data_IF_977369758565
#
_entry.id   IF_977369758565
#
_cell.length_a   1.000
_cell.length_b   1.000
_cell.length_c   1.000
_cell.angle_alpha   90.00
_cell.angle_beta   90.00
_cell.angle_gamma   90.00
#
_symmetry.space_group_name_H-M   'P 1'
#
loop_
_entity.id
_entity.type
_entity.pdbx_description
1 polymer ?
#
# COMPACT_ATOMS: atom_id res chain seq x y z
N UNK A 1 -10.21 15.19 19.42
CA UNK A 1 -11.67 14.71 18.06
C UNK A 1 -11.64 13.07 18.31
N UNK A 2 -13.00 12.51 17.87
CA UNK A 2 -13.22 11.35 18.44
C UNK A 2 -12.89 10.20 17.30
N UNK A 3 -12.94 9.10 17.96
CA UNK A 3 -12.60 7.98 16.91
C UNK A 3 -13.79 7.81 15.75
N UNK A 4 -14.81 7.81 16.61
CA UNK A 4 -16.32 7.54 15.68
C UNK A 4 -16.25 8.40 14.35
N UNK A 5 -15.91 9.74 15.08
CA UNK A 5 -16.22 11.11 13.78
C UNK A 5 -15.00 10.64 12.65
N UNK A 6 -13.70 10.38 13.28
CA UNK A 6 -12.54 10.31 12.13
C UNK A 6 -12.80 9.26 11.41
N UNK A 7 -13.65 8.06 12.14
CA UNK A 7 -13.80 6.69 11.21
C UNK A 7 -15.02 7.35 9.88
N UNK A 8 -15.82 7.45 10.41
CA UNK A 8 -16.45 8.51 9.57
C UNK A 8 -16.20 8.96 8.44
N UNK A 9 -15.50 10.44 9.00
CA UNK A 9 -14.89 11.14 7.72
C UNK A 9 -14.03 9.81 6.64
N UNK A 10 -13.56 8.68 7.66
CA UNK A 10 -12.33 8.50 6.42
C UNK A 10 -13.49 7.42 5.32
N UNK A 11 -14.29 7.05 6.13
CA UNK A 11 -14.97 6.19 5.13
C UNK A 11 -16.15 6.97 4.09
N UNK A 12 -16.45 8.19 4.88
CA UNK A 12 -17.61 9.04 3.44
C UNK A 12 -16.99 10.41 2.95
N UNK A 13 -15.47 10.30 3.01
CA UNK A 13 -15.49 11.07 2.43
C UNK A 13 -14.59 10.72 0.84
N UNK A 14 -14.81 11.83 -0.29
CA UNK A 14 -14.65 10.79 -1.46
C UNK A 14 -13.47 10.83 -1.17
N UNK A 15 -12.49 9.32 -1.95
CA UNK A 15 -11.29 8.82 -1.95
C UNK A 15 -10.12 9.66 -3.09
N UNK A 16 -9.26 10.34 -2.54
CA UNK A 16 -8.39 11.20 -3.19
C UNK A 16 -6.95 10.49 -4.27
N UNK A 17 -7.07 10.63 -5.60
CA UNK A 17 -5.66 9.97 -5.99
C UNK A 17 -4.37 10.51 -4.98
N UNK A 18 -3.43 9.75 -5.10
CA UNK A 18 -2.14 9.35 -4.67
C UNK A 18 -1.26 10.82 -4.80
N UNK A 19 -1.34 11.25 -6.55
CA UNK A 19 -0.91 12.35 -6.40
C UNK A 19 -1.31 13.63 -6.05
N UNK A 20 -2.35 14.03 -4.94
CA UNK A 20 -3.09 15.16 -4.41
C UNK A 20 -3.08 15.25 -3.04
N UNK A 21 -2.36 14.38 -2.49
CA UNK A 21 -1.60 13.95 -0.89
C UNK A 21 -1.32 15.53 -0.31
N UNK A 22 -1.74 15.76 0.66
CA UNK A 22 -1.18 17.04 1.44
C UNK A 22 -0.21 16.40 1.77
N UNK A 23 0.92 17.59 2.32
CA UNK A 23 1.53 17.51 3.27
C UNK A 23 1.68 17.45 5.04
N UNK A 24 0.47 17.83 5.46
CA UNK A 24 -0.02 17.72 6.55
C UNK A 24 -0.21 16.35 7.32
N UNK A 25 -0.57 15.90 8.39
CA UNK A 25 -0.62 15.69 9.66
C UNK A 25 -2.18 14.79 9.90
N UNK A 26 -2.21 13.92 10.29
CA UNK A 26 -3.58 13.03 11.00
C UNK A 26 -3.64 11.27 10.47
N UNK A 27 -5.02 11.06 10.03
CA UNK A 27 -5.14 9.62 9.91
C UNK A 27 -5.50 9.50 8.43
N UNK A 28 -5.55 8.93 8.17
CA UNK A 28 -5.54 8.24 6.63
C UNK A 28 -6.40 6.58 6.38
N UNK A 29 -6.86 6.50 5.58
CA UNK A 29 -7.47 5.00 4.96
C UNK A 29 -7.01 4.95 3.40
N UNK A 30 -5.95 3.83 3.47
CA UNK A 30 -5.70 3.17 1.82
C UNK A 30 -6.71 2.46 1.46
N UNK A 31 -7.17 2.83 0.01
CA UNK A 31 -8.67 2.50 -0.89
C UNK A 31 -7.20 1.58 -1.84
N UNK A 32 -8.22 0.47 -2.27
CA UNK A 32 -7.14 -0.39 -3.27
C UNK A 32 -7.75 0.03 -4.37
N UNK A 33 -7.59 -1.07 -5.12
CA UNK A 33 -8.50 -0.96 -6.99
C UNK A 33 -10.09 -1.09 -6.97
N UNK A 34 -10.54 -2.01 -6.05
CA UNK A 34 -11.66 -2.13 -6.28
C UNK A 34 -12.63 -0.86 -5.36
N UNK A 35 -12.02 -0.09 -4.94
CA UNK A 35 -12.52 1.35 -4.08
C UNK A 35 -12.95 0.57 -2.72
N UNK A 36 -12.64 -0.14 -1.80
CA UNK A 36 -12.57 -0.85 -0.49
C UNK A 36 -11.12 -0.15 -0.10
N UNK A 37 -11.36 0.07 1.43
CA UNK A 37 -10.68 0.49 2.48
C UNK A 37 -9.56 -0.84 3.07
N UNK A 38 -8.49 -0.96 2.61
CA UNK A 38 -7.91 -2.15 3.45
C UNK A 38 -6.69 -2.33 4.94
N UNK A 39 -6.72 -0.95 4.85
CA UNK A 39 -5.72 -0.15 5.69
C UNK A 39 -5.99 1.24 6.22
N UNK A 40 -6.04 1.29 7.75
CA UNK A 40 -5.88 2.83 8.70
C UNK A 40 -5.27 2.69 9.41
N UNK A 41 -3.88 3.62 8.40
CA UNK A 41 -2.69 4.40 9.38
C UNK A 41 -2.63 5.84 10.20
N UNK A 42 -1.58 6.14 10.66
CA UNK A 42 -1.39 7.46 11.06
C UNK A 42 -0.12 7.76 10.65
N UNK A 43 0.09 9.48 10.14
CA UNK A 43 1.64 10.04 9.91
C UNK A 43 2.21 9.92 11.19
N UNK A 44 3.16 8.61 11.87
CA UNK A 44 3.99 8.70 13.42
C UNK A 44 4.79 9.52 13.70
N UNK A 45 5.28 10.54 12.98
CA UNK A 45 6.92 11.74 12.95
C UNK A 45 6.36 12.53 12.18
N UNK A 46 6.77 13.76 12.68
CA UNK A 46 6.81 14.99 12.02
C UNK A 46 7.87 15.74 10.79
N UNK A 47 8.60 14.27 10.19
CA UNK A 47 8.77 14.10 8.87
C UNK A 47 7.92 13.26 7.45
N UNK A 48 6.80 12.42 8.14
CA UNK A 48 5.95 11.83 7.14
C UNK A 48 4.72 12.28 7.75
N UNK A 49 4.18 13.57 6.95
CA UNK A 49 3.18 13.77 6.31
C UNK A 49 2.17 13.00 5.37
N UNK A 50 1.24 12.86 5.32
CA UNK A 50 0.21 12.45 4.50
C UNK A 50 1.23 12.00 3.08
N UNK A 51 1.80 12.81 2.08
CA UNK A 51 2.44 12.56 0.94
C UNK A 51 3.55 11.68 1.09
N UNK A 52 4.14 11.99 2.08
CA UNK A 52 5.50 11.06 1.87
C UNK A 52 4.93 9.60 2.84
N UNK A 53 4.30 9.92 3.81
CA UNK A 53 3.57 8.35 4.24
C UNK A 53 2.79 7.41 3.23
N UNK A 54 2.07 8.05 2.46
CA UNK A 54 1.56 6.85 1.28
C UNK A 54 2.43 6.73 0.62
N UNK A 55 2.75 7.76 -0.32
CA UNK A 55 3.36 7.76 -1.60
C UNK A 55 4.96 7.44 -1.45
N UNK A 56 5.56 7.43 -0.75
CA UNK A 56 7.08 7.07 -0.55
C UNK A 56 6.99 5.89 0.44
N UNK A 57 6.52 5.73 1.32
CA UNK A 57 6.92 4.04 2.08
C UNK A 57 5.32 3.70 1.35
N UNK A 58 4.38 3.65 1.61
CA UNK A 58 3.49 2.65 1.28
C UNK A 58 3.03 2.17 -0.13
N UNK A 59 3.43 3.62 -1.65
CA UNK A 59 3.46 3.14 -2.93
C UNK A 59 4.87 2.46 -2.92
N UNK A 60 6.07 3.32 -3.10
CA UNK A 60 7.61 2.97 -3.74
C UNK A 60 7.95 2.16 -2.58
N UNK A 61 7.88 1.85 -1.25
CA UNK A 61 8.53 1.63 -0.20
C UNK A 61 9.09 0.05 -0.34
N UNK A 62 9.92 -0.50 0.19
CA UNK A 62 10.28 -1.77 0.03
C UNK A 62 9.39 -2.94 0.77
N UNK A 63 8.91 -3.83 -0.23
CA UNK A 63 8.09 -4.86 0.57
C UNK A 63 8.37 -5.55 1.93
N UNK A 64 6.98 -6.20 2.70
CA UNK A 64 7.58 -6.44 4.24
C UNK A 64 8.53 -5.86 5.17
N UNK A 65 7.81 -4.39 4.98
CA UNK A 65 7.95 -3.50 6.03
C UNK A 65 7.35 -3.02 6.14
N UNK A 66 6.10 -2.88 6.07
CA UNK A 66 4.70 -2.79 6.68
C UNK A 66 3.86 -1.61 5.57
N UNK A 67 4.88 -1.63 4.16
CA UNK A 67 4.61 -0.97 3.26
C UNK A 67 3.36 -1.16 2.52
N UNK A 68 2.02 -0.75 2.82
CA UNK A 68 0.80 -2.03 2.36
C UNK A 68 0.68 -1.72 1.47
N UNK A 69 0.69 -0.57 0.22
CA UNK A 69 0.42 -0.68 -1.00
C UNK A 69 1.61 -1.76 -2.24
N UNK A 70 2.56 -1.34 -1.66
CA UNK A 70 4.23 -2.28 -2.23
C UNK A 70 3.54 -3.73 -1.52
N UNK A 71 3.34 -3.92 -0.93
CA UNK A 71 3.26 -5.17 -0.17
C UNK A 71 1.88 -6.37 -0.80
N UNK A 72 1.03 -5.75 -0.67
CA UNK A 72 -0.24 -5.97 -1.32
C UNK A 72 -0.55 -6.56 -3.20
N UNK A 73 0.22 -5.66 -3.66
CA UNK A 73 0.28 -5.69 -5.07
C UNK A 73 1.20 -6.28 -5.42
N UNK A 74 2.81 -6.92 -4.51
CA UNK A 74 3.54 -7.57 -5.01
C UNK A 74 3.34 -8.77 -5.71
N UNK A 75 2.71 -8.81 -6.36
CA UNK A 75 1.87 -10.35 -6.88
C UNK A 75 2.25 -10.44 -8.77
N UNK A 76 2.03 -11.90 -8.71
CA UNK A 76 2.23 -12.09 -10.45
C UNK A 76 2.77 -11.10 -10.91
N UNK A 77 2.91 -10.60 -12.25
CA UNK A 77 3.49 -9.49 -13.38
C UNK A 77 4.27 -8.36 -12.35
N UNK A 78 4.18 -8.02 -11.42
CA UNK A 78 3.93 -6.92 -10.59
C UNK A 78 5.36 -7.04 -9.34
N UNK A 79 5.35 -8.76 -9.31
CA UNK A 79 6.25 -9.25 -8.27
C UNK A 79 7.72 -8.95 -8.35
N UNK A 80 8.04 -8.85 -7.37
CA UNK A 80 9.47 -9.11 -6.84
C UNK A 80 9.81 -9.38 -5.64
N UNK A 81 10.96 -10.50 -5.68
CA UNK A 81 11.68 -11.12 -4.60
C UNK A 81 11.65 -10.10 -3.45
N UNK A 82 11.13 -10.92 -2.24
CA UNK A 82 11.26 -10.25 -0.83
C UNK A 82 12.03 -11.28 -0.01
N UNK A 83 13.06 -11.47 1.21
CA UNK A 83 12.89 -12.65 1.87
C UNK A 83 12.63 -12.87 2.87
N UNK A 84 11.76 -11.88 3.34
CA UNK A 84 10.54 -11.52 4.06
C UNK A 84 9.29 -12.43 3.82
N UNK A 85 8.71 -12.28 2.45
CA UNK A 85 7.48 -12.75 2.23
C UNK A 85 7.67 -14.08 1.30
N UNK A 86 9.18 -14.31 0.07
CA UNK A 86 8.81 -15.40 -0.36
C UNK A 86 10.20 -16.46 -0.06
N UNK A 87 9.76 -17.68 -0.64
CA UNK A 87 10.89 -18.62 -0.74
C UNK A 87 12.29 -18.70 -1.14
N UNK A 88 13.24 -18.21 -0.37
CA UNK A 88 14.65 -18.31 -1.18
C UNK A 88 14.78 -18.66 -2.25
N UNK A 89 14.48 -20.06 -3.05
CA UNK A 89 14.05 -20.43 -4.62
C UNK A 89 13.99 -19.24 -5.46
N UNK A 90 12.65 -18.60 -4.85
CA UNK A 90 12.53 -17.52 -5.84
C UNK A 90 13.23 -16.67 -6.11
N UNK A 91 14.57 -15.57 -5.15
CA UNK A 91 15.24 -15.14 -5.51
C UNK A 91 16.17 -15.41 -6.21
N UNK A 92 16.57 -16.86 -6.42
CA UNK A 92 17.94 -17.03 -7.13
C UNK A 92 17.35 -17.03 -8.58
N UNK A 93 16.53 -17.34 -9.01
CA UNK A 93 15.83 -17.33 -10.74
C UNK A 93 15.78 -15.65 -11.42
N UNK A 94 15.45 -14.75 -10.40
CA UNK A 94 15.11 -13.37 -10.64
C UNK A 94 16.08 -12.45 -11.19
N UNK A 95 15.98 -12.05 -12.54
CA UNK A 95 16.67 -11.13 -12.97
C UNK A 95 16.78 -9.86 -12.57
N UNK A 96 17.63 -9.19 -12.00
CA UNK A 96 17.41 -7.71 -11.15
C UNK A 96 16.92 -6.31 -12.09
N UNK A 97 16.71 -6.54 -13.35
CA UNK A 97 16.13 -5.73 -14.56
C UNK A 97 14.83 -5.86 -14.58
N UNK A 98 14.17 -7.18 -14.53
CA UNK A 98 13.06 -7.61 -14.19
C UNK A 98 12.48 -7.54 -13.27
N UNK A 99 13.12 -7.68 -12.66
CA UNK A 99 12.49 -6.67 -11.07
C UNK A 99 12.80 -5.89 -10.53
N UNK A 100 13.62 -4.67 -11.58
CA UNK A 100 13.10 -3.17 -11.32
C UNK A 100 11.91 -3.22 -12.05
N UNK A 101 11.86 -3.56 -12.91
CA UNK A 101 10.67 -3.05 -14.15
C UNK A 101 9.27 -3.67 -13.72
N UNK A 102 8.53 -4.65 -12.71
CA UNK A 102 7.82 -5.17 -12.52
C UNK A 102 7.38 -4.30 -11.41
N UNK A 103 8.55 -3.94 -10.51
CA UNK A 103 8.50 -2.43 -9.09
C UNK A 103 7.87 -1.30 -10.17
N UNK A 104 8.36 -1.34 -11.39
CA UNK A 104 7.88 -0.11 -11.80
C UNK A 104 6.67 -0.34 -12.07
N UNK A 105 6.05 -1.18 -12.78
CA UNK A 105 4.49 -1.41 -12.99
C UNK A 105 3.93 -1.66 -12.16
N UNK A 106 4.17 -2.34 -10.51
CA UNK A 106 3.35 -1.89 -10.03
C UNK A 106 2.95 -0.70 -9.39
N UNK A 107 4.09 0.59 -8.88
CA UNK A 107 4.34 1.56 -8.63
C UNK A 107 2.94 2.75 -9.67
N UNK A 108 2.99 2.34 -11.04
CA UNK A 108 2.30 2.60 -12.16
C UNK A 108 0.85 2.57 -11.45
N UNK A 109 0.76 0.69 -11.56
CA UNK A 109 -0.63 0.50 -11.14
C UNK A 109 -1.30 1.31 -9.87
N UNK A 110 -0.69 1.11 -8.59
CA UNK A 110 -1.06 1.43 -7.60
C UNK A 110 -1.33 2.98 -7.64
N UNK A 111 -0.51 3.81 -8.34
CA UNK A 111 -0.93 5.44 -8.63
C UNK A 111 -2.25 5.78 -9.25
N UNK A 112 -2.45 4.49 -10.45
CA UNK A 112 -3.27 4.41 -11.30
C UNK A 112 -5.22 4.27 -10.81
N UNK A 113 -4.87 3.32 -9.97
CA UNK A 113 -6.00 2.68 -9.15
C UNK A 113 -6.45 2.77 -7.81
N UNK A 114 -5.17 2.81 -7.18
CA UNK A 114 -5.30 3.04 -5.55
C UNK A 114 -5.75 4.75 -5.27
N UNK A 115 -6.26 4.63 -4.17
CA UNK A 115 -7.01 5.93 -3.36
C UNK A 115 -6.25 5.81 -1.79
N UNK A 116 -6.66 7.39 -0.99
CA UNK A 116 -6.38 7.23 -0.13
C UNK A 116 -7.63 8.46 0.77
N UNK A 117 -8.54 8.36 1.64
CA UNK A 117 -8.74 9.50 2.21
C UNK A 117 -7.84 9.67 3.38
N UNK A 118 -8.17 10.95 3.90
CA UNK A 118 -7.38 11.78 5.38
C UNK A 118 -8.29 12.71 5.91
N UNK A 119 -7.97 12.32 7.03
CA UNK A 119 -8.21 13.52 7.93
C UNK A 119 -7.18 13.91 9.07
N UNK A 120 -7.19 15.70 8.67
CA UNK A 120 -6.60 16.79 9.62
C UNK A 120 -6.53 16.39 10.93
N UNK A 121 -5.73 15.95 11.97
CA UNK A 121 -6.16 16.28 13.07
C UNK A 121 -4.78 17.70 13.54
N UNK A 122 -6.01 18.46 13.87
CA UNK A 122 -5.10 19.17 14.49
C UNK A 122 -4.03 19.42 15.87
N UNK A 123 -2.52 20.08 15.89
CA UNK A 123 -1.68 20.07 16.99
C UNK A 123 -2.46 20.21 18.02
N UNK A 124 -2.29 19.51 19.11
CA UNK A 124 -3.56 20.40 20.64
C UNK A 124 -1.78 21.02 21.20
N UNK A 125 -1.67 22.15 21.52
CA UNK A 125 -0.60 22.64 21.78
C UNK A 125 -0.63 22.16 23.51
N UNK A 126 -1.63 21.54 24.02
CA UNK A 126 -1.17 20.79 25.67
C UNK A 126 -1.05 19.67 25.58
N UNK A 127 -1.26 18.83 24.23
CA UNK A 127 -0.26 17.43 24.29
C UNK A 127 0.81 17.53 24.52
N UNK A 128 1.38 16.65 25.01
CA UNK A 128 3.07 16.91 25.47
C UNK A 128 3.74 16.15 24.36
N UNK A 129 2.87 15.11 23.31
CA UNK A 129 3.20 14.91 22.40
C UNK A 129 2.67 14.34 21.40
N UNK A 130 1.96 15.08 20.25
CA UNK A 130 1.27 15.08 19.40
C UNK A 130 0.90 13.88 18.67
N UNK A 131 1.80 12.98 17.99
CA UNK A 131 2.27 12.06 17.18
C UNK A 131 2.31 10.63 18.29
N UNK A 132 2.12 11.10 19.49
CA UNK A 132 1.73 9.44 20.15
C UNK A 132 0.43 9.75 20.66
N UNK A 133 -0.54 10.74 20.57
CA UNK A 133 -1.24 10.85 20.69
C UNK A 133 -2.61 10.64 18.98
N UNK A 134 -1.92 11.17 17.82
CA UNK A 134 -2.48 10.29 16.88
C UNK A 134 -2.20 8.35 16.57
N UNK A 135 -0.90 8.14 17.70
CA UNK A 135 -1.12 6.41 17.22
C UNK A 135 -2.57 6.21 18.29
N UNK A 136 -2.34 6.58 19.12
CA UNK A 136 -3.55 5.96 20.55
C UNK A 136 -4.93 6.65 19.63
N UNK A 137 -4.92 7.51 18.91
CA UNK A 137 -6.48 7.45 17.91
C UNK A 137 -6.56 6.45 17.23
N UNK A 138 -5.13 6.44 16.16
CA UNK A 138 -5.12 5.01 15.43
C UNK A 138 -5.73 3.81 15.74
N UNK A 139 -5.45 3.41 16.96
CA UNK A 139 -5.67 2.14 17.69
C UNK A 139 -7.05 2.63 18.05
N UNK A 140 -7.99 3.44 18.21
CA UNK A 140 -9.20 3.74 18.80
C UNK A 140 -10.12 3.55 17.62
N UNK A 141 -9.61 3.96 16.63
CA UNK A 141 -10.52 4.04 15.25
C UNK A 141 -10.20 2.34 14.38
N UNK A 142 -9.14 1.98 14.77
CA UNK A 142 -9.54 0.39 13.83
C UNK A 142 -10.54 -0.51 14.60
N UNK A 143 -10.28 -0.15 16.36
CA UNK A 143 -11.01 -1.20 16.97
C UNK A 143 -12.69 -0.88 16.97
N UNK A 144 -12.76 0.30 16.24
CA UNK A 144 -14.19 0.75 15.58
C UNK A 144 -14.50 -0.12 13.71
N UNK A 145 -13.31 -0.37 13.45
CA UNK A 145 -13.44 -0.19 11.70
C UNK A 145 -13.65 -1.73 11.73
N UNK A 146 -14.21 -2.18 10.41
CA UNK A 146 -15.01 -3.68 9.94
C UNK A 146 -13.37 -4.15 9.88
N UNK A 147 -13.61 -5.91 10.03
CA UNK A 147 -11.95 -6.76 9.63
C UNK A 147 -11.37 -6.75 8.07
N UNK A 148 -12.42 -5.95 7.37
CA UNK A 148 -12.41 -5.42 5.83
C UNK A 148 -11.56 -4.40 5.65
N UNK A 149 -11.80 -3.21 6.31
CA UNK A 149 -11.13 -2.46 6.54
C UNK A 149 -9.70 -2.17 7.09
N UNK A 150 -9.41 -3.48 7.57
CA UNK A 150 -7.91 -3.97 8.36
C UNK A 150 -7.27 -5.16 8.21
N UNK A 151 -7.37 -5.07 6.83
CA UNK A 151 -7.22 -6.87 5.92
C UNK A 151 -5.68 -6.73 5.87
N UNK A 152 -5.28 -5.81 5.46
CA UNK A 152 -3.56 -4.90 5.53
C UNK A 152 -2.98 -4.94 6.81
N UNK A 153 -3.61 -5.15 7.98
CA UNK A 153 -2.70 -4.96 9.34
C UNK A 153 -1.82 -5.78 9.36
N UNK A 154 -1.30 -5.09 10.40
CA UNK A 154 -0.08 -6.07 10.75
C UNK A 154 1.45 -5.74 9.73
N UNK A 155 2.93 -6.59 9.50
CA UNK A 155 4.24 -6.34 9.11
C UNK A 155 3.47 -7.50 8.07
N UNK A 156 3.07 -8.26 8.40
CA UNK A 156 2.66 -9.64 7.37
C UNK A 156 1.14 -9.92 7.02
N UNK A 157 0.81 -9.58 6.01
CA UNK A 157 -0.33 -10.20 5.14
C UNK A 157 0.05 -10.56 3.60
N UNK A 158 -1.45 -11.17 3.20
CA UNK A 158 -1.11 -11.67 2.02
C UNK A 158 -1.33 -11.20 1.14
N UNK A 159 -0.59 -11.02 -0.71
CA UNK A 159 -0.92 -10.01 -1.24
C UNK A 159 -1.81 -10.85 -2.04
N UNK A 160 -2.27 -9.78 -2.58
CA UNK A 160 -3.70 -10.16 -3.20
C UNK A 160 -2.91 -10.73 -4.81
N UNK A 161 -4.02 -11.37 -5.17
CA UNK A 161 -4.31 -12.13 -6.60
C UNK A 161 -3.95 -10.91 -7.39
N UNK A 162 -3.72 -11.17 -8.83
CA UNK A 162 -2.98 -9.83 -9.77
C UNK A 162 -3.92 -9.40 -10.39
N UNK A 163 -4.60 -8.24 -10.26
CA UNK A 163 -5.82 -7.85 -10.98
C UNK A 163 -5.50 -7.57 -13.07
N UNK A 164 -5.65 -9.11 -13.41
CA UNK A 164 -4.77 -9.00 -14.70
C UNK A 164 -5.20 -8.24 -15.82
N UNK A 165 -6.56 -7.81 -15.98
CA UNK A 165 -7.14 -7.21 -16.67
C UNK A 165 -7.21 -5.79 -16.49
N UNK A 166 -6.32 -4.69 -15.31
CA UNK A 166 -5.83 -3.76 -15.13
C UNK A 166 -4.23 -3.47 -15.53
N UNK A 167 -3.85 -5.09 -15.32
CA UNK A 167 -2.52 -4.92 -15.57
C UNK A 167 -2.27 -4.68 -17.30
N UNK A 168 -3.04 -5.91 -17.92
CA UNK A 168 -3.10 -5.96 -19.14
C UNK A 168 -3.30 -4.44 -19.82
N UNK A 169 -4.24 -3.59 -19.61
CA UNK A 169 -4.46 -2.37 -19.69
C UNK A 169 -3.20 -1.22 -19.61
N UNK A 170 -2.51 -1.51 -18.34
CA UNK A 170 -1.57 -0.94 -17.99
C UNK A 170 -0.19 -1.23 -19.05
N UNK A 171 0.21 -2.40 -19.28
CA UNK A 171 0.91 -2.89 -20.39
C UNK A 171 0.68 -2.78 -21.62
N UNK A 172 -0.82 -2.25 -22.02
CA UNK A 172 -0.74 -1.68 -23.55
C UNK A 172 -0.48 -0.28 -23.50
N UNK A 173 -0.63 0.24 -22.45
CA UNK A 173 -0.30 2.00 -22.23
C UNK A 173 1.44 2.33 -22.27
N UNK A 174 1.90 0.76 -21.45
CA UNK A 174 3.01 0.81 -21.14
C UNK A 174 4.03 -0.34 -21.61
N UNK A 175 4.33 -0.36 -23.20
CA UNK A 175 4.34 -1.53 -23.71
C UNK A 175 6.04 -2.09 -23.74
N UNK A 176 6.67 -1.15 -23.03
CA UNK A 176 8.43 -1.07 -22.53
C UNK A 176 8.39 -2.11 -21.77
N UNK A 177 7.47 -2.25 -20.42
CA UNK A 177 7.55 -3.40 -19.61
C UNK A 177 7.25 -4.62 -19.72
N UNK A 178 6.26 -5.18 -20.57
CA UNK A 178 5.35 -5.90 -21.06
C UNK A 178 6.40 -7.11 -20.62
N UNK A 179 7.43 -7.44 -21.49
CA UNK A 179 8.22 -8.84 -21.31
C UNK A 179 9.26 -8.98 -20.43
N UNK A 180 9.66 -8.17 -19.69
CA UNK A 180 10.00 -8.13 -18.43
C UNK A 180 9.20 -8.85 -17.03
N UNK A 181 7.67 -8.25 -17.30
CA UNK A 181 7.17 -8.51 -16.15
C UNK A 181 6.21 -10.15 -16.43
N UNK A 182 6.24 -10.01 -17.86
CA UNK A 182 5.90 -11.60 -18.04
C UNK A 182 6.70 -12.79 -17.71
N UNK A 183 7.92 -12.16 -17.53
CA UNK A 183 8.81 -13.29 -17.24
C UNK A 183 8.77 -13.33 -15.57
N UNK A 184 8.57 -12.35 -15.06
CA UNK A 184 8.34 -12.16 -13.64
C UNK A 184 7.28 -12.36 -12.95
N UNK A 185 5.68 -12.82 -14.11
CA UNK A 185 5.04 -13.42 -13.78
C UNK A 185 4.88 -15.04 -13.22
N UNK A 186 5.97 -15.37 -14.74
CA UNK A 186 6.05 -17.10 -14.78
C UNK A 186 6.97 -17.25 -13.55
N UNK A 187 7.77 -16.72 -13.44
CA UNK A 187 8.63 -17.13 -12.46
C UNK A 187 7.81 -16.90 -10.92
N UNK A 188 6.85 -15.95 -10.57
CA UNK A 188 6.42 -15.69 -9.38
C UNK A 188 5.14 -16.71 -9.13
N UNK A 189 4.18 -17.67 -10.63
CA UNK A 189 3.79 -18.71 -9.86
C UNK A 189 4.23 -20.06 -10.00
N UNK A 190 5.88 -19.84 -10.69
CA UNK A 190 6.64 -21.30 -10.42
C UNK A 190 7.04 -21.65 -8.85
N UNK A 191 7.69 -20.23 -8.53
CA UNK A 191 8.13 -20.24 -7.50
C UNK A 191 7.71 -19.87 -5.87
N UNK A 192 6.63 -19.02 -6.47
CA UNK A 192 5.57 -18.59 -5.29
C UNK A 192 4.71 -18.84 -4.95
N UNK A 193 3.76 -19.39 -5.66
CA UNK A 193 2.12 -19.90 -5.89
C UNK A 193 2.30 -21.35 -5.62
N UNK A 194 3.13 -22.41 -6.87
CA UNK A 194 3.32 -23.77 -6.51
C UNK A 194 4.30 -24.05 -4.89
N UNK A 195 4.44 -22.79 -4.54
CA UNK A 195 5.21 -23.30 -3.02
C UNK A 195 4.68 -22.38 -1.79
N UNK A 196 3.41 -22.17 -2.05
CA UNK A 196 2.51 -21.47 -1.31
C UNK A 196 1.45 -22.67 -0.61
#
# INVERSE_FOLDING_TARGET
MEAKYVLAQLTESTPEPLSELSNDFGLYALWDHEGQIRYIGCTPKATEGFRTRITNKHVTGSEGRSHKFSQAYCCGRMWRYCRKLHPEIAGAHQSELDAKLAKKLRTIFIRTYCKATYVQVPNDPTSANYFESLTNLESEVQQLASPGMRAWEGIRFTSLEEPTALVDELLTKFPELKESTERQGLLYDRYVIAHA
#
